data_IF_500479227594
#
_entry.id   IF_500479227594
#
_cell.length_a   1.000
_cell.length_b   1.000
_cell.length_c   1.000
_cell.angle_alpha   90.00
_cell.angle_beta   90.00
_cell.angle_gamma   90.00
#
_symmetry.space_group_name_H-M   'P 1'
#
loop_
_entity.id
_entity.type
_entity.pdbx_description
1 polymer ?
#
# COMPACT_ATOMS: atom_id res chain seq x y z
N UNK A 1 24.84 -8.92 5.73
CA UNK A 1 24.19 -7.79 6.01
C UNK A 1 23.47 -8.06 4.56
N UNK A 2 22.07 -7.61 5.29
CA UNK A 2 20.85 -7.30 3.97
C UNK A 2 20.64 -5.60 3.68
N UNK A 3 20.48 -5.36 2.20
CA UNK A 3 20.02 -4.24 2.24
C UNK A 3 18.51 -3.91 1.78
N UNK A 4 18.38 -2.89 2.03
CA UNK A 4 16.57 -2.62 1.97
C UNK A 4 16.62 -1.27 1.70
N UNK A 5 15.49 -1.35 1.12
CA UNK A 5 14.70 0.01 0.69
C UNK A 5 13.62 0.54 1.36
N UNK A 6 13.22 1.62 1.72
CA UNK A 6 12.80 1.98 2.95
C UNK A 6 11.64 2.96 2.11
N UNK A 7 10.97 3.56 2.47
CA UNK A 7 9.83 4.89 2.02
C UNK A 7 8.83 4.65 2.80
N UNK A 8 8.03 6.16 2.95
CA UNK A 8 6.91 6.29 3.56
C UNK A 8 6.03 6.81 2.74
N UNK A 9 4.58 5.98 3.22
CA UNK A 9 3.52 6.48 2.78
C UNK A 9 2.58 7.25 3.37
N UNK A 10 1.94 8.38 3.44
CA UNK A 10 1.11 9.18 3.79
C UNK A 10 0.32 10.34 2.85
N UNK A 11 -0.98 10.15 3.57
CA UNK A 11 -1.97 10.95 2.93
C UNK A 11 -3.48 11.47 3.30
N UNK A 12 -4.02 11.89 3.23
CA UNK A 12 -5.36 12.29 3.90
C UNK A 12 -6.37 11.58 4.32
N UNK A 13 -6.17 10.26 3.12
CA UNK A 13 -7.06 9.06 3.02
C UNK A 13 -6.50 7.91 2.19
N UNK A 14 -6.01 6.99 2.44
CA UNK A 14 -5.84 5.82 2.23
C UNK A 14 -6.58 4.43 2.02
N UNK A 15 -6.47 3.46 0.91
CA UNK A 15 -7.39 1.92 0.98
C UNK A 15 -6.52 0.82 0.62
N UNK A 16 -6.95 0.13 1.44
CA UNK A 16 -6.28 -0.95 1.22
C UNK A 16 -6.95 -2.25 0.87
N UNK A 17 -7.21 -2.92 -0.49
CA UNK A 17 -8.74 -3.78 -0.39
C UNK A 17 -7.94 -4.72 0.08
N UNK A 18 -9.08 -5.59 0.54
CA UNK A 18 -9.36 -6.70 0.95
C UNK A 18 -10.50 -7.51 -0.16
N UNK A 19 -11.10 -8.84 0.36
CA UNK A 19 -12.01 -9.24 -0.19
C UNK A 19 -13.01 -8.63 -0.14
N UNK A 20 -13.87 -8.48 -1.44
CA UNK A 20 -15.19 -7.77 -1.25
C UNK A 20 -16.17 -8.11 -2.32
N UNK A 21 -16.53 -9.19 -2.56
CA UNK A 21 -17.80 -9.02 -3.39
C UNK A 21 -18.69 -8.72 -3.02
N UNK A 22 -19.80 -7.68 -4.67
CA UNK A 22 -20.66 -7.19 -4.03
C UNK A 22 -20.31 -5.79 -4.13
N UNK A 23 -20.99 -4.79 -3.80
CA UNK A 23 -21.48 -3.29 -3.19
C UNK A 23 -20.69 -2.70 -2.77
N UNK A 24 -20.33 -3.45 -1.43
CA UNK A 24 -19.15 -2.74 -0.52
C UNK A 24 -17.90 -3.07 -0.40
N UNK A 25 -16.86 -2.40 -0.74
CA UNK A 25 -15.47 -1.90 -0.83
C UNK A 25 -14.57 -1.59 0.21
N UNK A 26 -14.11 -2.91 1.28
CA UNK A 26 -13.78 -3.39 2.43
C UNK A 26 -12.24 -2.70 2.57
N UNK A 27 -11.38 -2.20 3.30
CA UNK A 27 -10.29 -1.76 3.34
C UNK A 27 -9.59 -1.83 4.75
N UNK A 28 -8.28 -2.88 4.56
CA UNK A 28 -7.56 -3.21 5.57
C UNK A 28 -6.69 -1.69 6.29
N UNK A 29 -6.59 -2.01 7.56
CA UNK A 29 -5.74 -0.83 7.97
C UNK A 29 -4.17 -0.89 7.59
N UNK A 30 -3.60 -1.96 7.29
CA UNK A 30 -2.31 -1.87 6.66
C UNK A 30 -2.17 -2.17 5.24
N UNK A 31 -1.41 -1.55 4.65
CA UNK A 31 -0.97 -1.65 3.11
C UNK A 31 -0.99 -3.49 2.73
N UNK A 32 -1.86 -4.02 1.77
CA UNK A 32 -1.69 -4.86 1.24
C UNK A 32 -0.64 -4.89 0.32
N UNK A 33 -0.06 -6.90 0.07
CA UNK A 33 1.26 -7.41 -0.61
C UNK A 33 0.87 -6.25 -2.22
N UNK A 34 -0.80 -6.53 -2.59
CA UNK A 34 -0.43 -6.62 -4.05
C UNK A 34 -0.79 -5.05 -4.50
N UNK A 35 -1.17 -3.76 -3.57
CA UNK A 35 -1.15 -2.84 -3.47
C UNK A 35 0.10 -1.56 -3.08
N UNK A 36 1.35 -2.86 -2.43
CA UNK A 36 2.75 -2.11 -2.16
C UNK A 36 3.26 -2.93 -3.48
N UNK A 37 3.31 -3.94 -4.40
CA UNK A 37 3.67 -4.41 -5.87
C UNK A 37 3.28 -3.49 -6.75
N UNK A 38 2.24 -2.87 -6.74
CA UNK A 38 1.41 -2.21 -7.70
C UNK A 38 1.93 -1.02 -7.65
N UNK A 39 2.33 -0.63 -6.67
CA UNK A 39 2.58 0.75 -6.37
C UNK A 39 4.27 1.24 -7.04
N UNK A 40 4.95 -0.03 -6.66
CA UNK A 40 6.11 0.10 -7.27
C UNK A 40 6.07 -0.45 -8.68
N UNK A 41 5.20 -1.36 -9.11
CA UNK A 41 4.94 -1.46 -10.78
C UNK A 41 4.74 -0.28 -11.33
N UNK A 42 3.43 0.59 -10.57
CA UNK A 42 3.43 1.80 -11.47
C UNK A 42 5.24 2.81 -11.71
N UNK A 43 5.82 2.77 -10.24
CA UNK A 43 7.08 3.66 -10.24
C UNK A 43 7.63 3.57 -11.75
N UNK A 44 7.83 2.02 -11.92
CA UNK A 44 8.42 1.28 -12.82
C UNK A 44 7.97 1.78 -14.50
N UNK A 45 6.56 1.77 -14.47
CA UNK A 45 6.34 1.98 -15.70
C UNK A 45 5.20 0.49 -16.32
N UNK A 46 5.51 -0.50 -15.32
CA UNK A 46 4.77 -1.69 -15.76
C UNK A 46 3.14 -1.73 -15.89
N UNK A 47 2.74 -2.21 -17.33
CA UNK A 47 1.83 -2.27 -17.56
C UNK A 47 0.47 -2.67 -17.14
N UNK A 48 -0.60 -2.84 -17.01
CA UNK A 48 -1.31 -3.83 -16.95
C UNK A 48 -1.85 -5.17 -17.89
N UNK A 49 -1.37 -5.34 -18.69
CA UNK A 49 -1.38 -6.36 -20.13
C UNK A 49 -0.49 -6.91 -20.15
N UNK A 50 0.70 -6.46 -19.41
CA UNK A 50 2.08 -6.85 -19.48
C UNK A 50 2.36 -8.01 -18.34
N UNK A 51 1.63 -9.23 -18.23
CA UNK A 51 1.39 -9.81 -17.18
C UNK A 51 2.32 -10.89 -17.01
N UNK A 52 3.46 -11.55 -17.85
CA UNK A 52 4.55 -11.89 -17.81
C UNK A 52 5.48 -11.42 -17.12
N UNK A 53 5.61 -10.12 -17.14
CA UNK A 53 6.36 -9.18 -16.15
C UNK A 53 6.13 -8.80 -15.15
N UNK A 54 5.09 -8.82 -14.84
CA UNK A 54 4.14 -8.27 -13.80
C UNK A 54 4.23 -9.55 -12.81
N UNK A 55 3.92 -11.00 -13.41
CA UNK A 55 4.58 -12.55 -12.37
C UNK A 55 5.65 -12.41 -12.10
N UNK A 56 6.38 -12.19 -13.10
CA UNK A 56 7.82 -12.41 -12.55
C UNK A 56 8.44 -11.06 -11.83
N UNK A 57 7.91 -9.94 -11.47
CA UNK A 57 8.44 -8.40 -10.80
C UNK A 57 8.11 -9.35 -9.02
N UNK A 58 6.63 -9.65 -9.49
CA UNK A 58 5.99 -9.87 -8.16
C UNK A 58 6.35 -11.02 -7.16
N UNK A 59 7.27 -11.62 -7.64
CA UNK A 59 7.93 -13.60 -7.14
C UNK A 59 9.03 -12.41 -5.76
N UNK A 60 9.71 -11.53 -6.22
CA UNK A 60 11.07 -11.26 -5.91
C UNK A 60 11.17 -10.07 -4.63
N UNK A 61 10.15 -9.87 -4.36
CA UNK A 61 10.00 -8.64 -3.06
C UNK A 61 9.78 -9.48 -1.81
N UNK A 62 10.16 -9.00 -0.87
CA UNK A 62 9.78 -8.84 0.66
C UNK A 62 9.24 -7.93 1.54
N UNK A 63 7.91 -7.83 2.13
CA UNK A 63 7.89 -6.03 2.84
C UNK A 63 7.89 -6.30 4.05
N UNK A 64 7.96 -5.50 4.69
CA UNK A 64 8.08 -5.01 6.37
C UNK A 64 7.38 -3.54 6.43
N UNK A 65 6.54 -4.03 7.50
CA UNK A 65 5.63 -2.91 7.76
C UNK A 65 5.50 -2.24 8.86
N UNK A 66 5.79 -0.53 8.92
CA UNK A 66 5.46 -0.22 10.26
C UNK A 66 4.50 1.02 9.97
N UNK A 67 3.24 0.46 11.45
CA UNK A 67 2.16 1.41 11.17
C UNK A 67 1.91 2.52 11.48
N UNK A 68 1.01 3.98 11.60
CA UNK A 68 1.07 4.85 12.68
C UNK A 68 -0.19 3.97 13.83
N UNK A 69 -0.36 4.48 14.83
CA UNK A 69 -1.40 4.38 15.57
C UNK A 69 -2.85 5.11 15.54
N UNK A 70 -3.87 4.45 16.07
CA UNK A 70 -5.01 4.97 16.14
C UNK A 70 -5.47 5.66 14.56
N UNK A 71 -5.13 4.65 13.22
CA UNK A 71 -5.55 5.43 12.30
C UNK A 71 -7.63 5.40 12.27
N UNK A 72 -8.08 6.37 11.30
CA UNK A 72 -9.38 6.11 11.61
C UNK A 72 -10.09 6.15 10.56
N UNK A 73 -10.92 4.98 10.71
CA UNK A 73 -11.52 4.68 9.53
C UNK A 73 -12.83 5.60 9.20
N UNK A 74 -13.20 4.91 7.84
CA UNK A 74 -14.44 5.98 7.56
C UNK A 74 -14.87 5.43 6.58
N UNK A 75 -16.03 5.24 5.70
CA UNK A 75 -16.68 4.78 4.32
C UNK A 75 -17.09 6.13 4.09
N UNK A 76 -17.02 6.06 2.48
CA UNK A 76 -18.08 6.79 1.53
C UNK A 76 -18.69 6.07 1.04
N UNK A 77 -20.33 6.85 1.03
CA UNK A 77 -21.08 6.55 0.51
C UNK A 77 -21.35 6.94 -1.50
N UNK A 78 -20.88 5.92 -2.14
CA UNK A 78 -20.30 6.66 -3.49
C UNK A 78 -21.35 6.06 -4.96
N UNK A 79 -21.94 6.97 -5.15
CA UNK A 79 -22.71 6.51 -6.50
C UNK A 79 -22.39 6.60 -7.85
N UNK A 80 -22.96 5.86 -8.57
CA UNK A 80 -22.48 6.18 -10.12
C UNK A 80 -23.75 6.05 -10.72
N UNK A 81 -24.48 6.75 -11.54
CA UNK A 81 -25.35 7.02 -12.06
C UNK A 81 -25.16 6.22 -13.14
N UNK A 82 -26.43 5.16 -13.50
CA UNK A 82 -26.37 3.65 -14.36
C UNK A 82 -27.65 3.71 -14.95
N UNK A 83 -28.28 3.22 -16.12
CA UNK A 83 -29.90 3.57 -16.90
C UNK A 83 -29.63 1.93 -16.14
N UNK A 84 -30.86 2.27 -16.23
CA UNK A 84 -31.82 0.26 -16.03
C UNK A 84 -31.31 -0.01 -17.03
N UNK A 85 -31.78 -1.80 -16.61
CA UNK A 85 -31.32 -2.53 -17.79
C UNK A 85 -32.87 -2.52 -18.98
N UNK A 86 -32.19 -2.32 -20.13
CA UNK A 86 -33.37 -2.58 -20.88
C UNK A 86 -33.60 -3.33 -22.06
N UNK A 87 -34.01 -4.43 -21.73
CA UNK A 87 -34.08 -6.07 -22.38
C UNK A 87 -34.37 -5.47 -24.22
N UNK A 88 -33.38 -5.99 -24.96
CA UNK A 88 -33.05 -5.83 -26.37
C UNK A 88 -32.88 -4.45 -26.87
N UNK A 89 -32.52 -3.58 -25.89
CA UNK A 89 -32.02 -2.50 -26.66
C UNK A 89 -30.53 -2.65 -26.58
N UNK A 90 -29.97 -1.73 -27.93
CA UNK A 90 -28.67 -1.36 -28.14
C UNK A 90 -28.43 0.05 -28.49
N UNK A 91 -27.27 0.18 -27.21
CA UNK A 91 -27.06 1.33 -27.43
C UNK A 91 -25.43 1.22 -28.12
N UNK A 92 -24.96 2.78 -28.86
CA UNK A 92 -23.78 2.80 -29.55
C UNK A 92 -22.54 3.29 -28.95
N UNK A 93 -23.71 4.17 -27.63
CA UNK A 93 -22.63 5.05 -26.95
C UNK A 93 -23.19 5.35 -25.54
N UNK A 94 -21.82 5.32 -24.30
CA UNK A 94 -22.07 5.71 -23.24
C UNK A 94 -23.32 6.60 -23.03
N UNK A 95 -23.20 7.60 -23.77
CA UNK A 95 -23.91 9.02 -24.11
C UNK A 95 -25.36 8.52 -24.57
N UNK A 96 -25.61 8.12 -25.50
CA UNK A 96 -27.15 7.39 -26.13
C UNK A 96 -27.61 7.00 -24.91
N UNK A 97 -26.90 5.88 -23.95
CA UNK A 97 -27.13 4.78 -22.89
C UNK A 97 -28.11 5.80 -21.63
N UNK A 98 -27.41 7.15 -21.49
CA UNK A 98 -27.63 7.88 -20.47
C UNK A 98 -28.50 9.31 -20.94
N UNK A 99 -29.24 9.15 -22.18
CA UNK A 99 -29.96 10.25 -22.18
C UNK A 99 -31.47 9.87 -21.98
N UNK A 100 -31.73 9.09 -21.77
CA UNK A 100 -33.51 9.05 -21.33
C UNK A 100 -33.49 9.17 -19.64
N UNK A 101 -33.93 10.31 -19.21
CA UNK A 101 -33.84 10.74 -17.50
C UNK A 101 -34.63 9.69 -17.08
N UNK A 102 -35.88 8.96 -17.66
CA UNK A 102 -36.46 8.35 -16.85
C UNK A 102 -35.99 6.36 -16.70
N UNK A 103 -35.13 6.14 -17.52
CA UNK A 103 -34.53 5.16 -17.30
C UNK A 103 -33.48 5.54 -16.61
N UNK A 104 -32.71 6.53 -15.93
CA UNK A 104 -31.94 7.04 -15.20
C UNK A 104 -31.63 5.93 -13.55
N UNK A 105 -30.66 5.59 -13.07
CA UNK A 105 -30.74 5.23 -11.71
C UNK A 105 -29.50 5.18 -11.28
N UNK A 106 -29.42 4.49 -10.10
CA UNK A 106 -27.88 5.22 -9.41
C UNK A 106 -27.35 3.22 -8.78
N UNK A 107 -26.32 3.19 -8.92
CA UNK A 107 -25.57 2.36 -8.39
C UNK A 107 -24.91 2.94 -7.12
N UNK A 108 -25.06 1.90 -6.38
CA UNK A 108 -24.57 2.24 -4.89
C UNK A 108 -23.57 1.80 -4.72
N UNK A 109 -22.50 2.07 -4.14
CA UNK A 109 -21.42 1.47 -3.38
C UNK A 109 -20.67 2.18 -2.42
N UNK A 110 -20.64 1.20 -1.01
CA UNK A 110 -19.89 1.82 0.13
C UNK A 110 -18.67 1.30 0.21
N UNK A 111 -17.73 2.42 0.19
CA UNK A 111 -16.11 2.50 0.22
C UNK A 111 -15.66 2.58 0.99
N UNK A 112 -15.15 1.89 2.09
CA UNK A 112 -13.81 2.15 3.06
C UNK A 112 -12.81 2.17 2.64
N UNK A 113 -12.20 3.02 4.14
CA UNK A 113 -10.87 4.10 3.71
C UNK A 113 -10.24 4.47 5.39
N UNK A 114 -9.19 4.84 5.27
CA UNK A 114 -7.83 5.48 6.93
C UNK A 114 -7.85 6.47 6.46
N UNK A 115 -7.82 7.54 7.20
CA UNK A 115 -7.32 8.31 7.56
C UNK A 115 -6.49 8.98 8.74
N UNK A 116 -5.99 10.02 8.20
CA UNK A 116 -4.25 10.51 9.46
C UNK A 116 -3.26 8.98 9.97
N UNK A 117 -3.44 8.28 8.69
CA UNK A 117 -2.47 7.68 8.88
C UNK A 117 -1.60 7.51 8.48
N UNK A 118 -0.09 7.55 8.46
CA UNK A 118 1.69 7.06 7.99
C UNK A 118 2.13 5.42 8.81
N UNK A 119 2.51 4.98 7.50
CA UNK A 119 3.08 3.91 7.17
C UNK A 119 4.87 4.25 6.51
N UNK A 120 5.43 3.59 7.31
CA UNK A 120 7.16 3.31 6.70
C UNK A 120 7.31 1.58 6.29
N UNK A 121 7.62 1.78 5.11
CA UNK A 121 7.16 0.29 4.18
C UNK A 121 9.12 -0.05 4.05
N UNK A 122 9.70 -1.11 4.33
CA UNK A 122 11.26 -1.40 4.05
C UNK A 122 10.36 -2.89 2.78
N UNK A 123 11.60 -2.56 2.28
CA UNK A 123 11.40 -3.91 1.03
C UNK A 123 12.64 -4.38 0.91
N UNK A 124 13.03 -5.61 0.98
CA UNK A 124 14.27 -6.63 0.21
C UNK A 124 13.77 -7.20 -0.63
N UNK A 125 14.97 -7.56 -1.43
CA UNK A 125 14.43 -7.96 -3.27
C UNK A 125 15.57 -9.66 -2.84
N UNK A 126 15.03 -10.92 -3.31
CA UNK A 126 15.62 -12.13 -3.21
C UNK A 126 16.62 -11.32 -4.45
N UNK A 127 17.73 -12.85 -4.67
CA UNK A 127 19.13 -12.69 -5.50
C UNK A 127 18.54 -12.79 -6.82
N UNK A 128 17.60 -13.32 -7.23
CA UNK A 128 16.57 -13.24 -8.97
C UNK A 128 15.96 -11.93 -9.35
N UNK A 129 15.45 -11.00 -7.97
CA UNK A 129 14.56 -9.89 -8.84
C UNK A 129 15.22 -9.36 -9.83
N UNK A 130 13.99 -9.31 -10.60
CA UNK A 130 14.06 -8.42 -12.31
C UNK A 130 14.74 -7.04 -11.85
N UNK A 131 14.72 -6.62 -10.94
CA UNK A 131 15.29 -4.58 -10.25
C UNK A 131 15.88 -5.10 -9.33
N UNK A 132 16.70 -4.09 -9.04
CA UNK A 132 17.29 -4.02 -7.42
C UNK A 132 16.95 -2.39 -7.13
N UNK A 133 17.31 -2.60 -5.53
CA UNK A 133 16.22 -1.76 -4.44
C UNK A 133 16.57 -0.48 -5.15
N UNK A 134 18.14 -0.32 -5.43
CA UNK A 134 18.57 0.96 -6.23
C UNK A 134 17.54 1.25 -7.16
N UNK A 135 17.14 0.06 -8.15
CA UNK A 135 16.70 0.87 -9.33
C UNK A 135 15.07 1.19 -8.76
N UNK A 136 14.57 0.65 -7.70
CA UNK A 136 13.12 0.89 -6.76
C UNK A 136 13.18 2.08 -6.25
N UNK A 137 14.41 2.34 -6.04
CA UNK A 137 14.78 3.74 -4.98
C UNK A 137 13.70 4.95 -6.69
N UNK A 138 14.88 5.05 -7.75
CA UNK A 138 15.10 5.81 -8.75
C UNK A 138 13.93 5.95 -8.94
N UNK A 139 13.16 4.66 -9.35
CA UNK A 139 11.38 5.20 -9.84
C UNK A 139 10.72 5.37 -8.86
N UNK A 140 10.79 5.78 -7.42
CA UNK A 140 9.74 6.49 -6.82
C UNK A 140 10.48 7.43 -6.49
N UNK A 141 11.43 7.93 -6.79
CA UNK A 141 11.95 9.26 -6.94
C UNK A 141 11.23 10.17 -8.03
N UNK A 142 11.27 9.08 -9.50
CA UNK A 142 10.76 9.54 -10.77
C UNK A 142 9.70 8.69 -10.90
N UNK A 143 8.55 8.66 -10.89
CA UNK A 143 7.38 7.46 -11.24
C UNK A 143 7.19 7.72 -12.64
N UNK A 144 7.11 6.95 -13.54
CA UNK A 144 6.72 7.03 -14.96
C UNK A 144 4.77 7.14 -14.44
N UNK A 145 4.24 6.43 -13.79
CA UNK A 145 3.10 6.55 -13.36
C UNK A 145 2.37 7.65 -12.20
N UNK A 146 0.89 8.46 -12.35
CA UNK A 146 1.30 9.05 -10.80
C UNK A 146 0.37 7.76 -9.84
N UNK A 147 1.09 8.14 -8.36
CA UNK A 147 1.63 7.04 -7.45
C UNK A 147 0.14 7.37 -6.34
N UNK A 148 -0.82 7.05 -6.28
CA UNK A 148 -1.77 6.69 -4.79
C UNK A 148 -1.81 6.07 -4.22
N UNK A 149 -2.61 6.40 -2.39
CA UNK A 149 -2.98 5.36 -1.78
C UNK A 149 -3.84 4.12 -1.74
N UNK A 150 -3.57 3.14 -2.83
CA UNK A 150 -4.65 1.88 -3.27
C UNK A 150 -5.68 2.35 -4.10
N UNK A 151 -6.26 3.68 -4.09
CA UNK A 151 -7.52 4.53 -5.06
C UNK A 151 -6.77 5.83 -5.76
N UNK A 152 -7.16 5.63 -6.90
CA UNK A 152 -6.44 6.92 -7.58
C UNK A 152 -7.48 8.07 -6.92
N UNK A 153 -8.58 8.44 -6.44
CA UNK A 153 -9.02 9.41 -5.43
C UNK A 153 -8.22 9.75 -3.96
N UNK A 154 -6.74 8.65 -3.74
CA UNK A 154 -6.53 8.82 -2.30
C UNK A 154 -4.97 9.03 -3.21
N UNK A 155 -4.61 10.91 -3.01
CA UNK A 155 -3.09 11.18 -3.80
C UNK A 155 -2.08 11.13 -2.33
N UNK A 156 -1.16 11.28 -2.69
CA UNK A 156 0.27 11.31 -1.69
C UNK A 156 0.17 13.05 -1.04
N UNK A 157 -0.05 12.52 0.41
CA UNK A 157 0.11 14.17 0.75
C UNK A 157 2.00 14.63 1.03
N UNK A 158 2.81 13.60 1.44
CA UNK A 158 4.31 14.00 1.08
C UNK A 158 5.10 13.37 0.20
N UNK A 159 6.10 13.20 0.12
CA UNK A 159 6.97 12.58 -1.46
C UNK A 159 7.36 11.25 -0.44
N UNK A 160 7.38 10.64 -1.40
CA UNK A 160 7.89 9.00 -0.99
C UNK A 160 9.11 9.13 0.34
N UNK A 161 10.28 9.52 -0.45
CA UNK A 161 11.41 9.82 0.20
C UNK A 161 12.04 8.58 0.36
N UNK A 162 12.69 7.43 -0.72
CA UNK A 162 13.11 6.54 -0.26
C UNK A 162 14.92 6.27 -0.19
N UNK A 163 15.04 5.95 0.71
CA UNK A 163 15.98 5.53 1.50
C UNK A 163 16.84 4.38 1.17
N UNK A 164 17.99 3.88 -0.03
CA UNK A 164 18.40 2.72 0.62
C UNK A 164 19.43 2.89 1.76
N UNK A 165 19.25 1.38 2.47
CA UNK A 165 19.84 0.91 3.98
C UNK A 165 20.56 -0.40 4.08
N UNK A 166 21.70 -0.49 4.58
CA UNK A 166 22.35 -1.93 4.56
C UNK A 166 22.28 -2.00 6.38
N UNK A 167 22.02 -3.42 6.81
CA UNK A 167 22.11 -3.61 8.11
C UNK A 167 21.26 -4.65 7.85
N UNK A 168 21.06 -4.79 9.77
CA UNK A 168 19.98 -5.94 9.79
C UNK A 168 18.23 -5.07 10.08
N UNK A 169 17.21 -5.97 10.26
CA UNK A 169 16.11 -4.89 9.65
C UNK A 169 15.41 -3.99 10.81
N UNK A 170 15.80 -4.53 12.10
CA UNK A 170 15.03 -3.62 12.98
C UNK A 170 16.65 -2.19 13.39
N UNK A 171 17.28 -2.29 12.77
CA UNK A 171 18.49 -1.20 12.71
C UNK A 171 18.09 -1.09 11.55
N UNK A 172 18.36 -0.93 10.70
CA UNK A 172 17.53 0.02 9.61
C UNK A 172 15.96 0.45 9.36
N UNK A 173 15.02 0.13 10.25
CA UNK A 173 13.80 0.57 10.37
C UNK A 173 14.07 1.80 11.52
N UNK A 174 15.03 1.76 12.86
CA UNK A 174 14.96 2.78 13.46
C UNK A 174 16.30 3.57 12.62
N UNK A 175 16.64 3.59 12.07
CA UNK A 175 17.64 4.56 11.36
C UNK A 175 16.17 5.11 10.55
N UNK A 176 15.54 4.66 9.64
CA UNK A 176 14.58 5.10 9.04
C UNK A 176 13.56 6.05 9.56
N UNK A 177 13.17 5.41 10.41
CA UNK A 177 12.24 5.81 11.71
C UNK A 177 12.75 6.78 12.02
N UNK A 178 14.09 7.58 12.99
CA UNK A 178 14.55 8.31 13.15
C UNK A 178 14.67 9.98 12.30
N UNK A 179 15.28 9.28 11.15
CA UNK A 179 15.46 10.21 9.75
C UNK A 179 13.99 10.62 9.28
N UNK A 180 13.37 10.16 9.20
CA UNK A 180 11.59 10.30 8.91
C UNK A 180 10.85 11.21 10.04
N UNK A 181 11.28 10.97 11.17
CA UNK A 181 10.82 12.17 12.23
C UNK A 181 11.29 13.31 12.09
N UNK A 182 12.68 13.29 12.28
CA UNK A 182 13.77 14.40 11.40
C UNK A 182 13.00 15.06 10.74
N UNK A 183 12.65 14.94 9.76
CA UNK A 183 12.29 15.69 8.29
C UNK A 183 10.73 16.28 8.76
N UNK A 184 10.26 14.97 9.44
CA UNK A 184 8.78 15.66 9.56
C UNK A 184 8.98 16.83 10.91
N UNK A 185 9.75 16.79 11.82
CA UNK A 185 9.85 18.41 12.84
C UNK A 185 10.08 18.91 11.81
N UNK A 186 11.49 19.15 10.76
CA UNK A 186 11.58 19.91 10.33
C UNK A 186 10.51 20.88 9.44
N UNK A 187 9.85 19.89 8.55
CA UNK A 187 8.59 20.89 8.03
C UNK A 187 7.30 20.47 9.10
N UNK A 188 7.43 20.92 10.53
CA UNK A 188 6.62 20.86 11.01
C UNK A 188 5.27 20.58 11.29
N UNK A 189 5.44 19.26 10.60
CA UNK A 189 4.05 18.47 10.50
C UNK A 189 4.16 17.42 11.63
N UNK A 190 2.90 17.32 12.11
CA UNK A 190 2.40 16.40 13.18
C UNK A 190 1.64 14.94 12.64
N UNK A 191 2.22 14.18 12.55
CA UNK A 191 2.08 13.05 12.36
C UNK A 191 1.41 11.64 13.43
N UNK A 192 1.39 10.94 13.39
CA UNK A 192 1.19 10.32 14.65
C UNK A 192 2.25 8.81 14.55
N UNK A 193 2.87 9.23 15.82
CA UNK A 193 4.12 7.71 15.73
C UNK A 193 3.45 6.41 15.23
N UNK A 194 4.76 5.56 14.69
CA UNK A 194 4.72 4.13 14.50
C UNK A 194 4.23 3.30 15.78
N UNK A 195 3.51 2.52 15.12
CA UNK A 195 3.32 1.63 16.56
C UNK A 195 4.70 0.69 16.75
N UNK A 196 5.09 -0.22 18.05
CA UNK A 196 5.56 -0.49 18.63
C UNK A 196 6.26 -2.08 17.63
N UNK A 197 5.07 -2.52 16.72
CA UNK A 197 4.87 -3.70 16.29
C UNK A 197 4.97 -3.51 14.37
N UNK A 198 5.89 -4.71 14.04
CA UNK A 198 5.70 -4.67 12.42
C UNK A 198 5.04 -5.78 12.21
N UNK A 199 4.64 -5.73 10.85
CA UNK A 199 4.50 -6.74 9.89
C UNK A 199 5.49 -7.18 8.53
N UNK A 200 5.58 -8.39 8.62
CA UNK A 200 6.90 -8.49 7.39
C UNK A 200 6.51 -9.93 6.90
N UNK A 201 6.90 -10.36 5.80
CA UNK A 201 7.28 -11.52 4.71
C UNK A 201 8.70 -12.42 4.87
N UNK A 202 8.73 -13.83 4.98
CA UNK A 202 9.88 -14.49 5.28
C UNK A 202 10.77 -14.25 6.70
N UNK A 203 12.04 -14.09 6.48
CA UNK A 203 13.02 -14.04 7.63
C UNK A 203 13.61 -13.14 7.37
N UNK A 204 13.74 -12.09 8.82
CA UNK A 204 14.87 -11.21 8.66
C UNK A 204 15.84 -11.35 9.94
N UNK A 205 16.91 -10.74 9.64
CA UNK A 205 17.70 -11.20 10.65
C UNK A 205 17.68 -10.16 12.06
N UNK A 206 17.28 -10.12 13.35
CA UNK A 206 17.22 -9.75 14.52
C UNK A 206 15.48 -9.18 14.36
N UNK A 207 14.80 -9.92 13.79
CA UNK A 207 13.22 -10.05 13.85
C UNK A 207 13.19 -11.05 14.55
N UNK A 208 11.93 -11.33 15.41
CA UNK A 208 11.44 -12.55 16.05
C UNK A 208 10.02 -12.36 16.11
N UNK A 209 9.04 -13.42 15.16
CA UNK A 209 7.73 -13.42 15.58
C UNK A 209 6.85 -13.80 16.77
N UNK A 210 6.27 -12.76 16.99
CA UNK A 210 4.80 -13.17 18.21
C UNK A 210 3.96 -13.57 17.68
N UNK A 211 3.61 -13.41 16.55
CA UNK A 211 2.26 -14.15 16.10
C UNK A 211 2.44 -13.95 14.92
N UNK A 212 1.65 -14.82 14.00
CA UNK A 212 1.61 -15.20 12.46
C UNK A 212 0.06 -15.15 12.07
N UNK A 213 -0.05 -14.22 10.94
CA UNK A 213 -1.10 -13.73 10.45
C UNK A 213 -1.48 -14.47 9.19
N UNK A 214 -2.58 -14.78 8.69
CA UNK A 214 -2.69 -14.98 7.02
C UNK A 214 -3.45 -14.02 6.20
N UNK A 215 -3.10 -13.52 4.98
CA UNK A 215 -3.87 -12.51 4.62
C UNK A 215 -3.69 -13.28 2.61
N UNK A 216 -5.30 -12.80 2.07
CA UNK A 216 -5.55 -12.95 0.80
C UNK A 216 -4.86 -11.92 0.10
N UNK A 217 -3.77 -11.70 0.04
CA UNK A 217 -3.16 -10.75 -1.11
C UNK A 217 -2.31 -10.30 -2.22
N UNK A 218 -1.84 -11.75 -1.98
CA UNK A 218 -0.83 -12.12 -3.08
C UNK A 218 -0.90 -11.84 -4.57
N UNK A 219 -0.81 -11.45 -5.16
CA UNK A 219 -1.39 -11.14 -6.71
C UNK A 219 -0.59 -12.70 -7.68
N UNK A 220 -1.72 -13.34 -8.04
CA UNK A 220 -1.75 -14.40 -8.74
C UNK A 220 -1.63 -14.39 -10.06
N UNK A 221 -2.83 -13.96 -10.98
CA UNK A 221 -3.13 -13.76 -12.53
C UNK A 221 -3.69 -12.47 -12.22
N UNK A 222 -3.27 -10.91 -12.84
CA UNK A 222 -3.78 -9.91 -13.34
C UNK A 222 -4.96 -10.25 -14.30
N UNK A 223 -5.02 -11.13 -15.45
CA UNK A 223 -5.88 -11.16 -16.16
C UNK A 223 -7.60 -11.75 -15.19
N UNK A 224 -6.77 -12.63 -14.97
CA UNK A 224 -7.83 -13.34 -14.05
C UNK A 224 -8.65 -12.65 -12.77
N UNK A 225 -7.95 -11.85 -12.40
CA UNK A 225 -8.02 -11.04 -11.07
C UNK A 225 -7.97 -11.51 -9.84
N UNK A 226 -7.08 -12.58 -9.63
CA UNK A 226 -7.02 -13.54 -8.74
C UNK A 226 -5.91 -13.21 -7.63
N UNK A 227 -5.81 -13.29 -6.05
CA UNK A 227 -5.10 -13.40 -4.95
C UNK A 227 -4.87 -14.54 -4.43
N UNK A 228 -3.74 -14.73 -3.70
CA UNK A 228 -3.98 -16.20 -3.05
C UNK A 228 -3.00 -15.89 -1.27
N UNK A 229 -3.29 -16.47 -0.76
CA UNK A 229 -2.86 -16.54 1.02
C UNK A 229 -1.76 -16.32 0.87
N UNK A 230 -1.16 -15.46 1.97
CA UNK A 230 0.66 -15.46 2.17
C UNK A 230 -0.27 -15.65 3.97
N UNK A 231 1.19 -16.09 4.45
CA UNK A 231 1.51 -15.94 5.88
C UNK A 231 2.24 -14.49 6.36
N UNK A 232 1.70 -13.65 7.13
CA UNK A 232 2.62 -12.21 7.97
C UNK A 232 2.91 -12.17 8.89
N UNK A 233 3.98 -12.33 9.60
CA UNK A 233 4.72 -12.35 10.85
C UNK A 233 4.79 -11.02 11.35
N UNK A 234 4.39 -11.15 12.39
CA UNK A 234 3.83 -9.61 13.83
C UNK A 234 5.10 -9.78 14.85
N UNK A 235 5.45 -9.08 14.78
CA UNK A 235 6.54 -8.59 16.63
C UNK A 235 7.18 -7.36 16.68
N UNK A 236 7.57 -7.20 17.80
CA UNK A 236 8.02 -6.15 18.19
C UNK A 236 9.22 -5.69 17.16
N UNK A 237 9.78 -4.49 17.07
CA UNK A 237 11.12 -4.10 15.91
C UNK A 237 11.37 -2.84 16.68
N UNK A 238 10.68 -1.94 17.35
CA UNK A 238 10.94 -0.78 18.47
C UNK A 238 11.01 -1.55 20.03
N UNK A 239 12.72 -1.90 20.57
CA UNK A 239 12.65 -1.69 21.90
C UNK A 239 11.97 -0.90 22.64
N UNK A 240 11.43 -1.44 24.17
CA UNK A 240 10.86 -0.03 25.08
C UNK A 240 11.55 0.84 25.52
N UNK A 241 12.74 0.46 25.32
CA UNK A 241 14.02 1.94 26.14
C UNK A 241 14.03 2.88 25.19
N UNK A 242 14.10 2.92 24.11
CA UNK A 242 13.97 3.99 23.65
C UNK A 242 12.72 5.31 23.09
N UNK A 243 11.92 5.08 24.55
CA UNK A 243 10.87 6.46 24.65
C UNK A 243 11.82 7.19 25.65
N UNK A 244 13.14 8.08 25.08
CA UNK A 244 14.14 8.60 25.92
C UNK A 244 13.28 9.56 26.66
N UNK A 245 12.89 9.35 28.11
CA UNK A 245 12.30 10.41 28.89
C UNK A 245 13.62 11.39 29.41
N UNK A 246 14.19 12.22 28.44
CA UNK A 246 14.64 13.54 28.75
C UNK A 246 14.00 14.19 29.21
N UNK A 247 13.59 14.58 30.92
CA UNK A 247 12.97 15.65 31.17
C UNK A 247 14.25 16.19 32.03
N UNK A 248 15.11 17.25 31.17
CA UNK A 248 16.01 18.19 31.82
C UNK A 248 15.15 19.23 31.98
#
# INVERSE_FOLDING_TARGET
MSQYLVFQLHGPMASWGVDAPGEVRHSHELPSRSALLGLLAAALGIRRDEEERLNAFNRHYQFLLCASGNPRWARDYHTVQMPKEVRKARYFSRREELQDPELLSALISRRDYYTDAWWMIAVSATPDATYTLAQLQASLQHPVFPLYLGRKSHPLALPLAPQLLDGRAPDVLREAYRWYQDQFNTLKLTLPGLQNECWWEGEHDGLTANKILRRRDMPLSRQQWLFGERSVNQGPWLRKEDACISQE
#
